data_IF_021006782329
#
_entry.id   IF_021006782329
#
_cell.length_a   1.000
_cell.length_b   1.000
_cell.length_c   1.000
_cell.angle_alpha   90.00
_cell.angle_beta   90.00
_cell.angle_gamma   90.00
#
_symmetry.space_group_name_H-M   'P 1'
#
loop_
_entity.id
_entity.type
_entity.pdbx_description
1 polymer ?
#
# COMPACT_ATOMS: atom_id res chain seq x y z
N UNK A 1 -1.79 -3.87 -12.57
CA UNK A 1 -2.06 -2.89 -10.79
C UNK A 1 -1.88 -3.48 -10.15
N UNK A 2 -0.91 -2.15 -9.62
CA UNK A 2 -0.27 -2.36 -8.17
C UNK A 2 -1.15 -2.57 -6.85
N UNK A 3 -0.60 -3.02 -5.69
CA UNK A 3 -1.09 -2.82 -4.78
C UNK A 3 -0.35 -1.98 -3.74
N UNK A 4 -0.53 -1.67 -2.22
CA UNK A 4 0.27 -0.73 -1.51
C UNK A 4 -0.29 -1.29 0.15
N UNK A 5 1.38 -1.32 0.62
CA UNK A 5 1.21 -1.50 2.36
C UNK A 5 1.29 -0.11 2.90
N UNK A 6 1.07 0.25 3.84
CA UNK A 6 1.08 1.26 4.77
C UNK A 6 2.61 2.13 4.55
N UNK A 7 3.76 1.35 4.88
CA UNK A 7 4.58 2.24 4.77
C UNK A 7 5.29 2.82 3.68
N UNK A 8 4.72 2.48 2.48
CA UNK A 8 4.95 2.94 1.14
C UNK A 8 4.35 4.05 1.01
N UNK A 9 2.78 4.01 1.42
CA UNK A 9 2.15 5.43 1.54
C UNK A 9 2.65 6.22 2.64
N UNK A 10 3.20 6.12 3.88
CA UNK A 10 3.88 7.04 4.75
C UNK A 10 4.62 7.76 3.98
N UNK A 11 5.72 6.94 3.29
CA UNK A 11 6.52 7.82 2.72
C UNK A 11 6.40 8.52 1.72
N UNK A 12 5.37 8.01 0.69
CA UNK A 12 4.44 9.18 -0.23
C UNK A 12 3.45 10.04 0.06
N UNK A 13 3.53 10.30 1.83
CA UNK A 13 2.85 11.66 2.01
C UNK A 13 3.92 12.53 2.52
N UNK A 14 5.21 12.03 3.09
CA UNK A 14 6.38 12.73 3.20
C UNK A 14 7.06 13.66 2.25
N UNK A 15 6.72 14.86 1.98
CA UNK A 15 7.46 15.66 0.92
C UNK A 15 8.65 15.69 0.93
N UNK A 16 9.60 15.94 -0.17
CA UNK A 16 10.32 15.54 -1.08
C UNK A 16 11.31 14.24 -0.54
N UNK A 17 10.43 13.18 0.06
CA UNK A 17 11.18 11.52 0.81
C UNK A 17 11.91 10.98 -0.54
N UNK A 18 12.65 10.64 -0.59
CA UNK A 18 13.24 10.00 -1.71
C UNK A 18 12.79 9.17 -2.57
N UNK A 19 12.41 8.20 -1.49
CA UNK A 19 11.32 6.83 -1.52
C UNK A 19 10.02 7.48 -2.06
N UNK A 20 9.43 8.31 -1.29
CA UNK A 20 8.47 8.71 -1.66
C UNK A 20 7.57 9.29 -2.62
N UNK A 21 8.76 10.13 -3.28
CA UNK A 21 8.44 10.24 -4.51
C UNK A 21 8.48 9.37 -6.15
N UNK A 22 9.13 8.08 -5.40
CA UNK A 22 8.89 7.46 -6.48
C UNK A 22 7.43 6.44 -6.25
N UNK A 23 7.04 6.22 -5.35
CA UNK A 23 5.79 5.80 -5.02
C UNK A 23 4.63 6.49 -5.56
N UNK A 24 5.27 7.59 -4.97
CA UNK A 24 3.80 9.13 -5.72
C UNK A 24 4.19 9.10 -7.04
N UNK A 25 5.09 9.09 -8.02
CA UNK A 25 4.92 8.10 -9.54
C UNK A 25 3.63 7.50 -9.91
N UNK A 26 3.72 6.45 -8.97
CA UNK A 26 3.11 5.73 -9.45
C UNK A 26 1.76 6.29 -9.37
N UNK A 27 0.76 7.09 -8.99
CA UNK A 27 -0.22 7.85 -9.12
C UNK A 27 -0.81 8.71 -10.07
N UNK A 28 -1.75 8.17 -10.94
CA UNK A 28 -2.25 9.24 -12.16
C UNK A 28 -1.79 10.54 -11.01
N UNK A 29 -1.80 11.64 -11.99
CA UNK A 29 -1.95 13.14 -11.45
C UNK A 29 -3.66 13.55 -11.57
N UNK A 30 -4.20 13.06 -12.62
CA UNK A 30 -5.58 13.55 -12.42
C UNK A 30 -6.45 12.68 -11.39
N UNK A 31 -7.64 13.19 -10.72
CA UNK A 31 -7.86 12.85 -9.57
C UNK A 31 -9.38 11.56 -9.96
N UNK A 32 -9.16 10.42 -9.58
CA UNK A 32 -9.84 9.69 -10.24
C UNK A 32 -11.76 9.82 -10.42
N UNK A 33 -12.47 11.09 -10.16
CA UNK A 33 -13.49 11.71 -10.38
C UNK A 33 -13.30 12.02 -11.50
N UNK A 34 -12.12 12.33 -12.37
CA UNK A 34 -12.13 13.07 -13.86
C UNK A 34 -12.09 11.91 -14.85
N UNK A 35 -11.15 10.94 -14.33
CA UNK A 35 -10.80 10.01 -15.51
C UNK A 35 -11.07 8.26 -15.60
N UNK A 36 -12.26 8.44 -14.01
CA UNK A 36 -11.81 6.90 -13.66
C UNK A 36 -10.84 5.98 -13.28
N UNK A 37 -9.70 6.84 -13.59
CA UNK A 37 -8.55 5.65 -13.10
C UNK A 37 -8.02 6.22 -11.78
N UNK A 38 -7.44 5.01 -11.28
CA UNK A 38 -7.05 4.55 -9.80
C UNK A 38 -5.65 4.32 -9.69
N UNK A 39 -4.93 4.61 -8.62
CA UNK A 39 -3.47 3.76 -8.76
C UNK A 39 -3.56 2.37 -8.62
N UNK A 40 -3.99 1.97 -7.88
CA UNK A 40 -3.84 0.55 -7.43
C UNK A 40 -5.00 0.18 -6.10
N UNK A 41 -4.87 -0.86 -5.78
CA UNK A 41 -5.66 -1.78 -4.71
C UNK A 41 -4.89 -1.28 -3.00
N UNK A 42 -5.49 -1.69 -2.63
CA UNK A 42 -5.33 -1.74 -0.83
C UNK A 42 -6.20 -2.40 0.02
N UNK A 43 -5.85 -2.68 1.47
CA UNK A 43 -6.88 -3.77 2.30
C UNK A 43 -7.44 -1.77 2.75
N UNK A 44 -8.07 -2.65 3.00
CA UNK A 44 -9.14 -1.28 4.85
C UNK A 44 -8.38 -1.17 5.40
N UNK A 45 -7.45 -2.28 5.99
CA UNK A 45 -6.64 -1.81 7.25
C UNK A 45 -5.98 -0.75 7.06
N UNK A 46 -4.75 -0.38 5.66
CA UNK A 46 -4.61 1.19 5.81
C UNK A 46 -5.11 1.81 6.40
N UNK A 47 -6.60 1.91 6.22
CA UNK A 47 -6.74 3.48 7.19
C UNK A 47 -6.54 3.31 8.82
N UNK A 48 -6.78 2.33 9.65
CA UNK A 48 -6.11 2.60 11.28
C UNK A 48 -4.73 2.82 10.97
N UNK A 49 -4.10 1.85 10.16
CA UNK A 49 -2.62 1.66 10.29
C UNK A 49 -2.06 3.23 9.80
N UNK A 50 -2.33 3.72 8.90
CA UNK A 50 -2.35 5.47 8.20
C UNK A 50 -2.84 6.43 8.86
N UNK A 51 -3.43 6.49 9.19
CA UNK A 51 -4.73 7.86 10.06
C UNK A 51 -4.55 7.50 11.75
N UNK A 52 -4.74 6.41 12.61
CA UNK A 52 -4.19 6.29 13.80
C UNK A 52 -3.50 7.47 14.69
N UNK A 53 -2.20 7.55 14.17
CA UNK A 53 -1.20 8.39 15.06
C UNK A 53 -1.35 10.02 14.20
N UNK A 54 -1.90 10.42 13.19
CA UNK A 54 -1.93 11.55 13.00
C UNK A 54 -3.66 12.60 13.48
N UNK A 55 -4.41 11.34 13.56
CA UNK A 55 -5.59 12.11 14.43
C UNK A 55 -5.37 11.66 15.79
N UNK A 56 -4.39 11.01 16.33
CA UNK A 56 -3.95 11.60 17.95
C UNK A 56 -2.86 12.94 18.15
N UNK A 57 -2.45 12.94 17.03
CA UNK A 57 -1.80 14.07 17.14
C UNK A 57 -2.16 15.83 16.86
N UNK A 58 -3.00 15.66 16.01
CA UNK A 58 -3.68 16.59 15.44
C UNK A 58 -3.08 16.86 14.28
N UNK A 59 -2.60 15.85 13.87
CA UNK A 59 -1.48 16.39 12.56
C UNK A 59 -2.23 16.61 11.19
N UNK A 60 -3.12 17.86 10.51
CA UNK A 60 -3.88 18.13 9.76
C UNK A 60 -3.46 18.08 8.76
N UNK A 61 -1.83 17.90 8.53
CA UNK A 61 -1.85 18.57 6.79
C UNK A 61 -0.95 16.87 6.34
N UNK A 62 -0.73 16.20 7.45
CA UNK A 62 -0.07 14.59 7.38
C UNK A 62 -1.91 13.50 6.58
N UNK A 63 -2.68 14.06 7.50
CA UNK A 63 -3.95 13.64 7.58
C UNK A 63 -4.62 14.09 6.00
N UNK A 64 -4.24 14.93 5.53
CA UNK A 64 -4.74 15.77 3.96
C UNK A 64 -3.79 14.79 2.85
N UNK A 65 -2.73 14.76 3.36
CA UNK A 65 -1.62 14.14 2.62
C UNK A 65 -2.08 12.33 2.01
N UNK A 66 -2.26 11.64 3.63
CA UNK A 66 -2.68 10.23 3.47
C UNK A 66 -4.19 10.58 2.87
N UNK A 67 -5.06 11.16 3.22
CA UNK A 67 -6.53 11.09 2.65
C UNK A 67 -6.59 10.95 1.07
N UNK A 68 -5.59 12.54 0.10
CA UNK A 68 -5.62 12.31 -1.16
C UNK A 68 -4.96 11.07 -1.46
N UNK A 69 -4.04 10.26 -0.82
CA UNK A 69 -3.39 8.84 -1.28
C UNK A 69 -4.36 8.12 -1.30
N UNK A 70 -4.80 7.97 -0.39
CA UNK A 70 -6.10 6.82 0.18
C UNK A 70 -7.20 6.86 -1.01
N UNK A 71 -8.02 7.93 -1.16
CA UNK A 71 -8.42 8.33 -2.08
C UNK A 71 -8.50 8.18 -3.62
N UNK A 72 -7.51 7.65 -3.61
CA UNK A 72 -6.74 7.06 -4.95
C UNK A 72 -6.59 5.59 -5.30
N UNK A 73 -7.21 4.88 -3.98
CA UNK A 73 -6.69 3.42 -4.26
C UNK A 73 -8.26 2.81 -4.39
N UNK A 74 -8.57 1.27 -4.66
CA UNK A 74 -9.61 0.83 -4.75
C UNK A 74 -9.59 -0.27 -3.26
N UNK A 75 -10.02 0.72 -2.34
CA UNK A 75 -9.59 -0.53 -0.65
C UNK A 75 -11.00 -1.22 -0.73
N UNK A 76 -10.01 -2.99 -0.44
CA UNK A 76 -10.64 -3.72 -0.64
C UNK A 76 -10.94 -4.25 1.03
N UNK A 77 -12.52 -4.63 1.17
CA UNK A 77 -12.83 -4.98 2.54
C UNK A 77 -12.12 -6.20 2.76
N UNK A 78 -11.60 -6.69 3.93
CA UNK A 78 -11.31 -8.11 4.74
C UNK A 78 -12.33 -8.92 4.92
N UNK A 79 -12.49 -9.76 4.30
CA UNK A 79 -13.49 -11.19 4.12
C UNK A 79 -13.18 -12.32 4.76
N UNK A 80 -13.96 -12.88 5.09
CA UNK A 80 -13.77 -14.35 5.44
C UNK A 80 -12.76 -15.03 4.33
N UNK A 81 -13.11 -15.07 3.00
CA UNK A 81 -11.88 -15.55 2.20
C UNK A 81 -10.66 -14.88 2.69
N UNK A 82 -10.26 -13.71 2.37
CA UNK A 82 -9.42 -13.25 2.81
C UNK A 82 -8.50 -13.54 3.71
N UNK A 83 -9.87 -13.47 4.90
CA UNK A 83 -8.56 -13.81 5.99
C UNK A 83 -7.75 -15.07 6.15
N UNK A 84 -8.94 -16.32 5.70
CA UNK A 84 -8.60 -17.45 5.21
C UNK A 84 -7.00 -17.32 4.53
N UNK A 85 -7.05 -17.04 3.44
CA UNK A 85 -5.78 -16.43 2.59
C UNK A 85 -4.82 -15.82 3.19
N UNK A 86 -4.85 -15.26 4.10
CA UNK A 86 -4.24 -13.91 4.61
C UNK A 86 -3.44 -15.00 5.76
N UNK A 87 -3.75 -16.14 6.31
CA UNK A 87 -3.63 -17.30 7.58
C UNK A 87 -2.69 -17.92 6.67
N UNK A 88 -3.06 -18.39 5.92
CA UNK A 88 -2.26 -19.48 4.58
C UNK A 88 -1.00 -18.80 4.49
N UNK A 89 -0.81 -17.48 3.96
CA UNK A 89 -0.03 -16.42 3.39
C UNK A 89 0.95 -16.30 4.88
N UNK A 90 0.60 -16.06 5.94
CA UNK A 90 1.05 -16.03 7.22
C UNK A 90 1.86 -16.43 7.79
N UNK A 91 1.31 -18.13 7.77
CA UNK A 91 2.13 -19.16 8.18
C UNK A 91 3.61 -19.43 7.10
N UNK A 92 2.99 -19.41 5.87
CA UNK A 92 4.46 -19.81 4.63
C UNK A 92 5.28 -18.84 4.76
N UNK A 93 5.06 -17.50 5.35
CA UNK A 93 6.37 -16.97 5.14
C UNK A 93 6.31 -16.18 6.41
N UNK A 94 5.69 -16.53 7.60
CA UNK A 94 6.12 -15.40 8.49
C UNK A 94 5.67 -14.69 9.34
N UNK A 95 4.68 -13.90 7.86
CA UNK A 95 3.90 -12.59 8.34
C UNK A 95 2.63 -12.51 9.59
N UNK A 96 2.96 -11.50 10.54
CA UNK A 96 2.03 -10.95 11.28
C UNK A 96 0.59 -10.89 10.42
N UNK A 97 -0.59 -11.23 11.25
CA UNK A 97 -1.71 -10.94 10.74
C UNK A 97 -2.08 -9.75 9.98
N UNK A 98 -1.79 -8.54 10.36
CA UNK A 98 -2.18 -7.06 9.18
C UNK A 98 -1.12 -7.29 7.73
N UNK A 99 0.17 -7.71 8.30
CA UNK A 99 0.93 -7.85 6.94
C UNK A 99 0.51 -8.61 6.27
N UNK A 100 -0.10 -10.17 6.46
CA UNK A 100 -0.67 -10.94 5.41
C UNK A 100 -2.16 -10.52 5.29
N UNK A 101 -2.88 -9.91 6.10
CA UNK A 101 -3.64 -9.68 5.17
C UNK A 101 -3.49 -8.56 4.35
N UNK A 102 -2.45 -7.30 4.18
CA UNK A 102 -2.44 -6.90 3.06
C UNK A 102 -1.71 -7.74 1.57
N UNK A 103 -1.06 -8.69 2.15
CA UNK A 103 -0.54 -9.21 1.21
C UNK A 103 -1.94 -10.23 0.39
N UNK A 104 -2.55 -11.37 1.16
CA UNK A 104 -3.99 -11.77 0.90
C UNK A 104 -4.60 -10.52 0.40
N UNK A 105 -5.28 -9.08 0.04
CA UNK A 105 -5.88 -8.12 -0.48
C UNK A 105 -5.52 -8.19 -1.54
N UNK A 106 -3.82 -8.14 -2.01
CA UNK A 106 -2.96 -7.66 -3.15
C UNK A 106 -3.59 -8.96 -3.87
N UNK A 107 -3.34 -10.41 -3.52
CA UNK A 107 -2.97 -11.48 -4.02
C UNK A 107 -4.78 -11.75 -4.65
N UNK A 108 -5.26 -11.43 -3.43
CA UNK A 108 -7.02 -11.68 -4.13
C UNK A 108 -7.49 -10.58 -5.12
N UNK A 109 -6.97 -9.52 -5.20
CA UNK A 109 -7.41 -8.29 -6.24
C UNK A 109 -6.51 -8.94 -7.50
N UNK A 110 -5.94 -9.68 -7.95
CA UNK A 110 -4.84 -10.16 -9.06
C UNK A 110 -4.36 -8.80 -9.30
N UNK A 111 -3.42 -8.14 -8.54
CA UNK A 111 -2.46 -7.30 -7.97
C UNK A 111 -1.14 -7.44 -9.01
N UNK A 112 -0.24 -7.38 -9.82
CA UNK A 112 0.70 -7.88 -10.48
C UNK A 112 2.00 -7.44 -9.18
N UNK A 113 2.14 -6.53 -8.58
CA UNK A 113 2.95 -5.84 -7.50
C UNK A 113 2.78 -5.55 -6.42
N UNK A 114 2.84 -6.43 -5.35
CA UNK A 114 2.83 -5.41 -4.08
C UNK A 114 3.89 -4.45 -3.90
N UNK A 115 3.93 -3.30 -3.71
CA UNK A 115 4.66 -2.00 -3.11
C UNK A 115 4.58 -1.90 -2.03
N UNK A 116 5.69 -2.29 -1.16
CA UNK A 116 6.08 -2.43 0.16
C UNK A 116 7.70 -1.82 0.51
N UNK A 117 7.87 -1.18 1.60
CA UNK A 117 9.05 -0.80 2.20
C UNK A 117 9.83 -1.83 3.12
N UNK A 118 8.76 -2.89 3.58
CA UNK A 118 9.14 -3.91 4.88
C UNK A 118 10.01 -4.96 4.24
N UNK A 119 11.64 -4.61 3.51
CA UNK A 119 11.87 -5.89 3.06
C UNK A 119 12.60 -6.74 4.31
N UNK A 120 12.05 -7.16 5.48
CA UNK A 120 12.52 -7.68 6.51
C UNK A 120 11.33 -8.72 6.66
N UNK A 121 10.38 -8.68 6.13
CA UNK A 121 9.00 -9.28 6.56
C UNK A 121 8.58 -9.33 4.92
N UNK A 122 8.82 -9.24 3.65
CA UNK A 122 8.24 -9.05 2.58
C UNK A 122 9.62 -9.78 1.70
N UNK A 123 10.24 -10.88 1.59
CA UNK A 123 10.88 -11.21 1.07
C UNK A 123 10.66 -11.58 -0.87
N UNK A 124 11.95 -11.27 -1.45
CA UNK A 124 11.71 -11.77 -3.06
C UNK A 124 11.12 -13.16 -3.35
N UNK A 125 11.41 -14.03 -2.24
CA UNK A 125 10.91 -15.25 -1.99
C UNK A 125 9.31 -15.72 -2.17
N UNK A 126 8.48 -14.62 -1.91
CA UNK A 126 7.20 -14.62 -1.79
C UNK A 126 6.33 -14.75 -3.52
N UNK A 127 5.70 -16.25 -4.10
CA UNK A 127 5.36 -16.30 -5.32
C UNK A 127 4.13 -16.06 -5.40
N UNK A 128 3.46 -15.32 -4.85
CA UNK A 128 2.06 -15.15 -5.21
C UNK A 128 1.59 -13.79 -6.03
N UNK A 129 3.14 -12.49 -5.65
CA UNK A 129 2.96 -11.85 -6.52
C UNK A 129 4.47 -10.68 -6.53
N UNK A 130 4.36 -9.99 -7.81
CA UNK A 130 5.92 -9.76 -7.48
C UNK A 130 5.80 -8.21 -6.25
N UNK A 131 6.82 -8.61 -5.22
CA UNK A 131 6.95 -7.87 -4.67
C UNK A 131 8.29 -6.84 -4.33
N UNK A 132 7.96 -5.69 -4.71
CA UNK A 132 8.72 -4.63 -5.40
C UNK A 132 8.98 -3.65 -4.38
N UNK A 133 10.32 -3.10 -3.84
CA UNK A 133 10.66 -2.28 -3.32
C UNK A 133 11.10 -0.73 -3.71
N UNK A 134 10.26 0.59 -2.73
CA UNK A 134 10.44 1.92 -3.31
C UNK A 134 11.65 1.92 -4.04
N UNK A 135 12.87 1.38 -3.72
CA UNK A 135 14.14 2.37 -3.96
C UNK A 135 14.32 1.38 -5.53
N UNK A 136 13.32 0.68 -5.92
CA UNK A 136 13.56 -0.32 -7.27
C UNK A 136 12.32 0.78 -8.25
N UNK A 137 11.81 1.56 -8.12
CA UNK A 137 10.57 2.16 -9.09
C UNK A 137 11.60 3.49 -9.77
N UNK A 138 10.98 3.45 -10.07
CA UNK A 138 11.49 4.34 -11.72
C UNK A 138 11.58 5.54 -10.38
N UNK A 139 12.60 6.69 -10.89
CA UNK A 139 12.96 7.62 -10.21
C UNK A 139 12.61 9.06 -10.79
N UNK A 140 11.38 9.58 -10.78
CA UNK A 140 11.10 10.85 -11.49
C UNK A 140 12.05 11.95 -11.13
N UNK A 141 13.25 12.70 -12.11
CA UNK A 141 13.95 13.35 -11.82
C UNK A 141 13.54 14.79 -11.13
N UNK A 142 14.31 15.48 -9.85
CA UNK A 142 14.36 16.20 -9.16
C UNK A 142 13.58 17.74 -10.14
#
# INVERSE_FOLDING_TARGET
MDAFDADALIYAAVPDHPLGRRVRALFPVEPPAATGEIAGTGSVLLIPELLTKPFREGATDELDALGALLGRLDLRPTDEATAHLAASLGASYGLRAADAVHLATAVAAGADRFITNNTSDFAKAIGEIDITYPSELHDPAP
#
